data_IF_917344585959
#
_entry.id   IF_917344585959
#
_cell.length_a   1.000
_cell.length_b   1.000
_cell.length_c   1.000
_cell.angle_alpha   90.00
_cell.angle_beta   90.00
_cell.angle_gamma   90.00
#
_symmetry.space_group_name_H-M   'P 1'
#
loop_
_entity.id
_entity.type
_entity.pdbx_description
1 polymer ?
#
# COMPACT_ATOMS: atom_id res chain seq x y z
N UNK A 1 3.11 -16.71 65.68
CA UNK A 1 3.88 -17.09 64.51
C UNK A 1 2.65 -16.80 63.36
N UNK A 2 2.76 -15.48 62.59
CA UNK A 2 1.80 -15.21 61.36
C UNK A 2 2.29 -15.35 60.50
N UNK A 3 2.62 -16.23 59.71
CA UNK A 3 2.76 -16.60 58.33
C UNK A 3 2.27 -15.74 57.15
N UNK A 4 2.62 -14.70 56.78
CA UNK A 4 2.43 -13.73 55.56
C UNK A 4 1.99 -14.40 54.25
N UNK A 5 0.99 -14.73 53.97
CA UNK A 5 1.02 -14.94 52.40
C UNK A 5 0.74 -14.24 51.83
N UNK A 6 1.96 -14.42 50.91
CA UNK A 6 1.93 -13.65 49.94
C UNK A 6 1.24 -13.82 48.53
N UNK A 7 0.02 -12.99 48.35
CA UNK A 7 -0.86 -12.90 46.77
C UNK A 7 0.07 -12.12 45.72
N UNK A 8 0.49 -13.44 44.82
CA UNK A 8 1.25 -12.66 43.67
C UNK A 8 -0.19 -12.06 42.71
N UNK A 9 -0.24 -10.54 42.46
CA UNK A 9 -0.93 -10.33 41.36
C UNK A 9 -0.01 -10.57 40.08
N UNK A 10 -0.46 -11.50 39.78
CA UNK A 10 -0.30 -11.34 38.11
C UNK A 10 -0.70 -10.34 37.28
N UNK A 11 -0.02 -9.17 36.96
CA UNK A 11 -0.59 -8.35 35.89
C UNK A 11 -0.43 -8.75 34.98
N UNK A 12 -1.55 -9.16 34.15
CA UNK A 12 -2.13 -9.40 32.60
C UNK A 12 -1.78 -8.30 32.21
N UNK A 13 -0.51 -7.91 31.73
CA UNK A 13 -0.64 -7.10 30.37
C UNK A 13 -1.59 -7.29 29.34
N UNK A 14 -2.59 -6.29 29.24
CA UNK A 14 -3.20 -6.42 28.14
C UNK A 14 -2.96 -5.84 26.98
N UNK A 15 -2.01 -6.31 26.14
CA UNK A 15 -1.36 -6.38 25.15
C UNK A 15 -2.87 -5.71 24.48
N UNK A 16 -3.07 -4.38 24.78
CA UNK A 16 -3.77 -3.34 23.24
C UNK A 16 -3.09 -4.02 22.05
N UNK A 17 -3.65 -4.70 21.40
CA UNK A 17 -2.93 -5.10 20.15
C UNK A 17 -3.87 -3.95 19.02
N UNK A 18 -2.93 -2.96 19.09
CA UNK A 18 -3.74 -2.13 18.15
C UNK A 18 -3.53 -2.09 16.91
N UNK A 19 -4.50 -3.53 16.34
CA UNK A 19 -4.52 -4.35 14.57
C UNK A 19 -5.61 -3.24 14.43
N UNK A 20 -4.82 -2.54 13.54
CA UNK A 20 -5.27 -1.66 12.14
C UNK A 20 -5.73 -2.71 11.53
N UNK A 21 -7.08 -1.85 10.49
CA UNK A 21 -7.44 -3.61 9.66
C UNK A 21 -6.24 -3.71 8.79
N UNK A 22 -6.54 -4.89 8.19
CA UNK A 22 -6.15 -5.41 7.19
C UNK A 22 -7.33 -5.60 6.21
N UNK A 23 -7.34 -5.08 4.81
CA UNK A 23 -7.98 -5.15 4.02
C UNK A 23 -7.19 -5.85 2.98
N UNK A 24 -8.62 -6.46 2.24
CA UNK A 24 -8.57 -7.39 0.92
C UNK A 24 -8.38 -6.06 -0.04
N UNK A 25 -7.54 -6.44 -1.26
CA UNK A 25 -7.74 -5.49 -2.19
C UNK A 25 -8.92 -5.04 -2.80
N UNK A 26 -9.75 -6.28 -2.96
CA UNK A 26 -11.02 -5.64 -3.30
C UNK A 26 -12.46 -4.72 -2.88
N UNK A 27 -11.88 -5.21 -1.01
CA UNK A 27 -12.06 -4.01 0.08
C UNK A 27 -11.96 -2.85 -0.19
N UNK A 28 -10.39 -2.46 -0.16
CA UNK A 28 -9.73 -1.50 -0.93
C UNK A 28 -10.47 -0.51 -1.68
N UNK A 29 -10.40 -1.43 -3.00
CA UNK A 29 -10.71 -0.78 -4.05
C UNK A 29 -12.57 -0.46 -4.21
N UNK A 30 -12.92 -1.16 -3.64
CA UNK A 30 -14.45 -0.76 -3.24
C UNK A 30 -14.50 0.66 -2.68
N UNK A 31 -13.80 0.96 -1.51
CA UNK A 31 -13.38 1.99 -0.48
C UNK A 31 -13.13 3.61 -1.38
N UNK A 32 -11.71 2.98 -2.26
CA UNK A 32 -11.24 4.28 -2.99
C UNK A 32 -12.82 4.09 -4.33
N UNK A 33 -13.00 3.74 -4.74
CA UNK A 33 -14.16 3.76 -6.10
C UNK A 33 -15.48 4.19 -5.64
N UNK A 34 -15.87 3.97 -4.72
CA UNK A 34 -17.43 4.60 -4.26
C UNK A 34 -17.44 5.33 -2.89
N UNK A 35 -16.14 5.28 -1.96
CA UNK A 35 -16.05 6.52 -0.26
C UNK A 35 -15.22 7.58 -1.05
N UNK A 36 -14.54 7.02 -1.34
CA UNK A 36 -13.54 8.19 -1.87
C UNK A 36 -12.97 8.61 -3.68
N UNK A 37 -13.41 8.24 -4.39
CA UNK A 37 -13.73 8.92 -5.53
C UNK A 37 -13.48 10.28 -5.68
N UNK A 38 -14.00 11.22 -5.52
CA UNK A 38 -13.07 12.76 -5.44
C UNK A 38 -12.11 12.75 -5.37
N UNK A 39 -11.44 12.24 -3.85
CA UNK A 39 -10.02 12.28 -3.40
C UNK A 39 -9.43 12.05 -4.38
N UNK A 40 -9.79 10.83 -5.21
CA UNK A 40 -9.16 9.87 -6.09
C UNK A 40 -8.95 10.38 -7.47
N UNK A 41 -9.55 11.05 -7.94
CA UNK A 41 -10.30 11.64 -8.94
C UNK A 41 -8.98 12.71 -9.01
N UNK A 42 -9.18 13.67 -7.73
CA UNK A 42 -8.15 14.59 -7.97
C UNK A 42 -6.74 14.55 -7.57
N UNK A 43 -6.62 12.92 -6.67
CA UNK A 43 -4.95 13.35 -6.93
C UNK A 43 -4.52 11.94 -7.12
N UNK A 44 -5.29 11.05 -7.63
CA UNK A 44 -4.34 9.59 -8.43
C UNK A 44 -5.07 9.14 -10.07
N UNK A 45 -5.73 11.21 -10.53
CA UNK A 45 -6.70 10.82 -12.04
C UNK A 45 -7.54 9.90 -11.95
N UNK A 46 -8.31 8.96 -10.22
CA UNK A 46 -9.19 8.26 -10.34
C UNK A 46 -8.55 6.68 -10.70
N UNK A 47 -7.29 6.61 -10.75
CA UNK A 47 -6.47 5.68 -10.94
C UNK A 47 -6.96 4.51 -9.79
N UNK A 48 -8.03 3.64 -9.27
CA UNK A 48 -7.92 2.67 -8.31
C UNK A 48 -7.33 1.81 -8.71
N UNK A 49 -6.64 1.02 -9.50
CA UNK A 49 -5.51 -0.03 -9.94
C UNK A 49 -4.04 0.65 -8.89
N UNK A 50 -3.96 1.85 -9.24
CA UNK A 50 -2.47 2.65 -8.76
C UNK A 50 -2.56 2.40 -7.24
N UNK A 51 -3.76 3.08 -6.82
CA UNK A 51 -3.97 3.27 -5.52
C UNK A 51 -3.19 1.69 -4.66
N UNK A 52 -4.42 0.87 -5.14
CA UNK A 52 -4.50 -0.67 -4.38
C UNK A 52 -2.72 -1.40 -4.90
N UNK A 53 -2.81 -1.06 -6.16
CA UNK A 53 -1.14 -1.37 -5.94
C UNK A 53 -0.06 -0.94 -5.24
N UNK A 54 -0.01 0.11 -4.81
CA UNK A 54 0.16 0.98 -3.77
C UNK A 54 0.53 0.43 -2.34
N UNK A 55 -1.02 -0.01 -2.07
CA UNK A 55 -1.16 -0.72 -0.83
C UNK A 55 -0.85 -1.60 -0.67
N UNK A 56 -0.69 -2.09 -1.95
CA UNK A 56 -0.17 -4.08 -1.59
C UNK A 56 1.65 -4.33 -1.11
N UNK A 57 2.29 -3.02 -1.36
CA UNK A 57 3.72 -2.88 -0.65
C UNK A 57 4.01 -2.92 0.83
N UNK A 58 2.17 -2.51 1.63
CA UNK A 58 1.97 -1.79 2.71
C UNK A 58 1.41 -3.25 3.45
N UNK A 59 0.65 -4.30 2.92
CA UNK A 59 0.39 -5.78 3.25
C UNK A 59 -1.43 -4.88 2.93
N UNK A 60 -1.87 -4.45 2.97
CA UNK A 60 -3.21 -3.74 2.60
C UNK A 60 -3.28 -3.26 4.53
N UNK A 61 -2.70 -3.25 5.26
CA UNK A 61 -2.71 -2.71 6.49
C UNK A 61 -2.53 -1.58 6.78
N UNK A 62 -3.81 -0.78 7.43
CA UNK A 62 -4.24 0.25 7.61
C UNK A 62 -3.44 1.02 9.25
N UNK A 63 -2.88 0.45 9.62
CA UNK A 63 -1.49 0.32 10.78
C UNK A 63 -0.21 0.17 10.59
N UNK A 64 -0.05 -0.25 9.06
CA UNK A 64 1.23 -0.54 8.86
C UNK A 64 2.47 0.68 9.76
N UNK A 65 3.46 0.07 9.76
CA UNK A 65 4.49 1.01 10.29
C UNK A 65 6.12 0.18 9.74
N UNK A 66 6.42 0.86 9.29
CA UNK A 66 8.06 0.41 8.81
C UNK A 66 9.19 1.67 9.38
N UNK A 67 9.89 1.45 10.03
CA UNK A 67 11.34 2.62 10.86
C UNK A 67 12.61 1.91 9.31
N UNK A 68 12.67 3.21 9.29
CA UNK A 68 14.22 3.08 8.47
C UNK A 68 15.01 3.80 9.44
N UNK A 69 16.55 2.44 8.67
CA UNK A 69 17.66 2.73 9.81
C UNK A 69 18.04 3.99 10.00
N UNK A 70 17.22 5.11 9.49
CA UNK A 70 17.51 6.84 10.35
C UNK A 70 16.55 7.66 11.01
N UNK A 71 15.88 6.27 11.44
CA UNK A 71 15.05 6.73 12.57
C UNK A 71 13.55 7.28 11.77
N UNK A 72 13.56 7.61 10.74
CA UNK A 72 12.45 7.88 9.59
C UNK A 72 11.02 6.59 9.84
N UNK A 73 10.05 6.90 10.15
CA UNK A 73 8.92 6.02 10.37
C UNK A 73 7.65 6.76 9.18
N UNK A 74 7.30 5.63 8.63
CA UNK A 74 6.53 5.33 7.42
C UNK A 74 5.52 4.46 8.05
N UNK A 75 4.63 5.29 7.84
CA UNK A 75 2.71 4.70 8.41
C UNK A 75 1.59 4.62 7.26
N UNK A 76 0.92 3.66 8.07
CA UNK A 76 -0.43 3.49 7.55
C UNK A 76 -0.07 2.74 5.78
N UNK A 77 -1.78 2.89 5.32
CA UNK A 77 -1.77 2.05 3.83
C UNK A 77 -0.93 2.37 2.82
N UNK A 78 -0.58 3.42 2.63
CA UNK A 78 0.31 3.96 1.46
C UNK A 78 1.88 4.65 2.54
N UNK A 79 2.12 4.07 3.45
CA UNK A 79 3.36 4.36 4.31
C UNK A 79 4.38 5.57 4.10
N UNK A 80 3.04 6.37 4.49
CA UNK A 80 3.39 7.85 4.58
C UNK A 80 4.60 8.45 5.32
N UNK A 81 5.38 9.24 5.19
CA UNK A 81 6.36 9.78 6.60
C UNK A 81 5.60 11.53 7.07
N UNK A 82 5.55 11.56 8.39
CA UNK A 82 5.40 12.97 8.93
C UNK A 82 5.83 14.10 8.38
N UNK A 83 5.23 15.14 7.76
CA UNK A 83 5.65 16.66 7.56
C UNK A 83 5.24 17.22 8.00
N UNK A 84 5.81 18.14 9.04
CA UNK A 84 5.36 19.00 9.82
C UNK A 84 4.78 20.41 8.88
N UNK A 85 5.12 20.49 7.73
CA UNK A 85 4.98 21.37 6.79
C UNK A 85 3.83 21.62 5.62
N UNK A 86 2.85 20.47 5.75
CA UNK A 86 2.21 19.81 4.79
C UNK A 86 0.71 19.63 4.95
N UNK A 87 0.58 19.88 5.92
CA UNK A 87 -0.98 19.18 7.08
C UNK A 87 -1.08 17.70 6.67
N UNK A 88 0.42 17.19 6.41
CA UNK A 88 0.42 15.87 7.20
C UNK A 88 1.78 15.52 8.52
N UNK A 89 1.06 15.83 9.16
CA UNK A 89 1.93 16.76 10.39
C UNK A 89 1.52 15.56 11.96
N UNK A 90 1.20 14.48 11.42
CA UNK A 90 0.67 13.49 12.73
C UNK A 90 0.65 11.83 12.20
N UNK A 91 1.36 11.36 13.28
CA UNK A 91 1.42 9.73 12.62
C UNK A 91 0.18 9.00 12.35
N UNK A 92 -0.94 9.58 13.64
CA UNK A 92 -2.07 8.91 13.88
C UNK A 92 -3.12 9.47 12.90
N UNK A 93 -3.02 10.12 11.71
CA UNK A 93 -3.59 10.70 10.93
C UNK A 93 -3.05 9.99 9.64
N UNK A 94 -2.57 8.85 9.71
CA UNK A 94 -2.53 7.35 8.67
C UNK A 94 -2.49 5.95 9.03
N UNK A 95 -2.80 6.28 10.44
CA UNK A 95 -3.06 4.87 11.18
C UNK A 95 -4.34 5.17 11.65
N UNK A 96 -5.46 4.91 10.36
CA UNK A 96 -6.92 4.66 10.65
C UNK A 96 -7.29 4.09 8.95
N UNK A 97 -9.01 4.16 8.99
CA UNK A 97 -9.38 3.39 8.17
C UNK A 97 -9.94 4.35 7.29
N UNK A 98 -10.06 5.46 7.07
CA UNK A 98 -10.94 6.90 6.62
C UNK A 98 -9.77 6.97 5.12
N UNK A 99 -8.41 7.19 5.40
CA UNK A 99 -7.77 7.62 3.85
C UNK A 99 -8.05 8.96 3.10
N UNK A 100 -8.51 9.73 3.88
CA UNK A 100 -8.94 10.57 2.65
C UNK A 100 -7.82 11.82 2.82
N UNK A 101 -6.75 11.81 3.74
CA UNK A 101 -6.00 12.67 3.78
C UNK A 101 -4.65 11.95 3.32
N UNK A 102 -4.45 10.68 3.27
CA UNK A 102 -3.43 9.99 3.09
C UNK A 102 -3.44 10.13 0.99
N UNK A 103 -4.34 10.32 0.69
CA UNK A 103 -4.32 10.36 -0.94
C UNK A 103 -3.78 11.80 -1.10
N UNK A 104 -4.22 12.57 -0.48
CA UNK A 104 -3.85 14.24 -0.60
C UNK A 104 -1.90 14.07 -0.16
N UNK A 105 -1.84 13.22 0.55
CA UNK A 105 -0.57 13.35 1.65
C UNK A 105 0.93 12.47 0.66
N UNK A 106 0.24 11.32 0.07
CA UNK A 106 0.54 10.45 -0.99
C UNK A 106 0.82 11.37 -2.48
N UNK A 107 0.02 12.08 -2.91
CA UNK A 107 0.36 12.65 -4.28
C UNK A 107 1.04 14.04 -3.87
N UNK A 108 1.00 14.87 -2.43
CA UNK A 108 1.93 16.56 -2.48
C UNK A 108 3.32 15.60 -1.68
N UNK A 109 3.67 14.63 -1.37
CA UNK A 109 4.83 14.02 -0.56
C UNK A 109 6.15 12.98 -0.96
N UNK A 110 4.62 12.01 -1.38
CA UNK A 110 5.63 10.96 -2.80
C UNK A 110 5.76 11.16 -4.01
N UNK A 111 4.23 11.11 -4.50
CA UNK A 111 4.50 11.18 -6.22
C UNK A 111 4.56 12.55 -6.89
N UNK A 112 4.06 13.56 -6.44
CA UNK A 112 5.50 14.89 -6.43
C UNK A 112 6.80 14.28 -7.03
N UNK A 113 7.40 13.65 -6.78
CA UNK A 113 8.87 13.56 -7.39
C UNK A 113 8.74 12.50 -8.06
N UNK A 114 9.70 13.16 -9.28
CA UNK A 114 9.74 12.10 -10.98
C UNK A 114 10.25 11.14 -10.21
N UNK A 115 11.36 10.58 -9.75
CA UNK A 115 12.29 9.05 -9.24
C UNK A 115 10.95 8.28 -8.34
N UNK A 116 10.43 9.23 -7.48
CA UNK A 116 9.39 8.00 -6.67
C UNK A 116 8.10 7.54 -7.83
N UNK A 117 7.81 8.59 -8.61
CA UNK A 117 6.32 8.53 -9.04
C UNK A 117 7.03 7.50 -10.08
N UNK A 118 8.18 7.17 -10.67
CA UNK A 118 8.89 6.29 -11.92
C UNK A 118 9.25 4.91 -11.31
N UNK A 119 9.28 4.61 -9.69
CA UNK A 119 9.94 3.73 -9.36
C UNK A 119 8.54 3.27 -8.88
N UNK A 120 7.56 3.83 -8.33
CA UNK A 120 5.97 3.05 -8.44
C UNK A 120 5.02 2.77 -9.58
N UNK A 121 5.15 3.15 -10.74
CA UNK A 121 4.85 3.15 -11.66
C UNK A 121 5.62 1.32 -12.35
N UNK A 122 6.71 1.57 -12.50
CA UNK A 122 7.84 -0.06 -12.40
C UNK A 122 7.12 -1.00 -11.51
N UNK A 123 7.27 -0.77 -9.87
CA UNK A 123 6.92 -1.54 -9.20
C UNK A 123 5.30 -2.10 -9.64
N UNK A 124 4.42 -1.29 -9.88
CA UNK A 124 3.10 -1.46 -10.53
C UNK A 124 2.73 -1.83 -12.06
N UNK A 125 3.54 -2.40 -12.72
CA UNK A 125 3.57 -2.54 -14.19
C UNK A 125 3.34 -4.39 -14.17
N UNK A 126 3.15 -4.52 -15.35
CA UNK A 126 2.31 -5.96 -15.14
C UNK A 126 3.05 -7.13 -15.05
N UNK A 127 4.85 -7.18 -14.99
CA UNK A 127 5.46 -8.20 -15.36
C UNK A 127 5.89 -8.05 -13.76
N UNK A 128 5.37 -7.52 -12.65
CA UNK A 128 5.45 -7.42 -11.28
C UNK A 128 4.56 -7.08 -9.98
N UNK A 129 2.96 -7.45 -11.00
CA UNK A 129 1.91 -7.61 -10.42
C UNK A 129 0.86 -8.80 -10.86
N UNK A 130 0.12 -8.99 -10.41
CA UNK A 130 -1.08 -10.10 -10.47
C UNK A 130 -2.40 -9.07 -10.69
N UNK A 131 -2.75 -8.99 -12.19
CA UNK A 131 -3.85 -8.39 -12.25
C UNK A 131 -5.44 -9.29 -11.65
N UNK A 132 -6.27 -8.99 -11.32
CA UNK A 132 -7.50 -9.59 -11.51
C UNK A 132 -8.83 -8.27 -10.96
N UNK A 133 -9.66 -8.77 -11.51
CA UNK A 133 -11.07 -8.22 -11.72
C UNK A 133 -12.01 -8.18 -9.93
N UNK A 134 -11.85 -6.82 -9.58
CA UNK A 134 -12.31 -6.70 -8.50
C UNK A 134 -14.01 -6.93 -8.42
N UNK A 135 -14.81 -8.14 -8.02
CA UNK A 135 -16.50 -7.38 -8.59
C UNK A 135 -17.17 -7.63 -7.16
N UNK A 136 -18.38 -6.97 -7.46
CA UNK A 136 -19.12 -6.95 -5.87
C UNK A 136 -20.26 -8.47 -6.17
N UNK A 137 -20.99 -8.35 -7.13
CA UNK A 137 -21.62 -9.58 -7.52
C UNK A 137 -21.14 -10.49 -9.08
N UNK A 138 -21.68 -10.99 -9.74
CA UNK A 138 -20.99 -11.52 -11.03
C UNK A 138 -21.80 -10.20 -12.28
N UNK A 139 -22.34 -9.24 -11.36
CA UNK A 139 -22.79 -7.83 -12.45
C UNK A 139 -22.30 -7.01 -12.50
N UNK A 140 -21.75 -6.26 -11.16
CA UNK A 140 -21.20 -5.28 -10.51
C UNK A 140 -20.02 -5.60 -10.90
N UNK A 141 -19.22 -5.34 -11.35
CA UNK A 141 -17.69 -4.60 -11.80
C UNK A 141 -17.23 -3.79 -10.75
N UNK A 142 -16.42 -3.54 -9.79
CA UNK A 142 -15.97 -2.61 -9.35
C UNK A 142 -14.58 -2.11 -9.99
N UNK A 143 -13.39 -2.77 -10.13
CA UNK A 143 -12.24 -2.24 -10.45
C UNK A 143 -11.34 -3.70 -10.83
N UNK A 144 -11.04 -3.41 -12.42
CA UNK A 144 -9.53 -4.12 -11.93
C UNK A 144 -8.62 -3.76 -11.55
N UNK A 145 -7.74 -4.29 -10.67
CA UNK A 145 -7.08 -4.24 -9.68
C UNK A 145 -5.47 -5.01 -9.90
N UNK A 146 -4.17 -4.29 -9.67
CA UNK A 146 -2.82 -4.56 -9.95
C UNK A 146 -2.34 -5.15 -8.24
N UNK A 147 -2.41 -6.37 -8.18
CA UNK A 147 -1.30 -6.66 -6.78
C UNK A 147 -0.11 -7.25 -6.26
N UNK A 148 0.85 -6.99 -5.88
CA UNK A 148 2.05 -7.20 -6.26
C UNK A 148 2.47 -8.59 -5.93
N UNK A 149 3.43 -8.86 -6.95
CA UNK A 149 4.08 -10.80 -6.44
C UNK A 149 4.93 -10.21 -5.38
N UNK A 150 5.83 -9.31 -5.59
CA UNK A 150 6.93 -8.75 -4.64
C UNK A 150 6.44 -8.18 -2.92
N UNK A 151 5.75 -8.42 -2.42
CA UNK A 151 4.86 -7.55 -1.29
C UNK A 151 6.07 -6.75 -0.29
N UNK A 152 7.03 -7.63 -0.12
CA UNK A 152 7.95 -7.23 1.34
C UNK A 152 9.19 -6.66 -0.09
N UNK A 153 8.89 -5.89 -1.19
CA UNK A 153 10.02 -5.46 -1.84
C UNK A 153 10.39 -3.85 -0.90
N UNK A 154 9.41 -3.29 -0.47
CA UNK A 154 9.72 -2.17 0.28
C UNK A 154 10.04 -2.21 1.44
N UNK A 155 9.59 -3.09 2.61
CA UNK A 155 10.24 -3.71 3.73
C UNK A 155 11.72 -3.85 3.65
N UNK A 156 12.10 -4.71 2.80
CA UNK A 156 13.42 -5.23 2.51
C UNK A 156 14.77 -3.95 2.38
N UNK A 157 13.96 -3.32 1.40
CA UNK A 157 14.74 -2.07 1.18
C UNK A 157 14.42 -0.62 1.13
N UNK A 158 13.40 -0.54 2.40
CA UNK A 158 13.18 0.57 2.55
C UNK A 158 12.40 1.71 1.78
N UNK A 159 12.12 1.29 0.65
CA UNK A 159 11.58 2.18 -0.58
C UNK A 159 12.71 2.74 -1.39
N UNK A 160 13.79 2.48 -0.51
CA UNK A 160 14.71 3.15 -1.51
C UNK A 160 15.63 3.05 -2.92
N UNK A 161 15.12 3.88 -4.03
CA UNK A 161 15.19 2.85 -5.45
C UNK A 161 15.90 2.47 -5.38
N UNK A 162 17.77 2.50 -5.37
CA UNK A 162 18.97 1.93 -5.69
C UNK A 162 18.77 0.41 -5.12
N UNK A 163 18.27 0.34 -3.88
CA UNK A 163 18.17 -0.91 -2.82
C UNK A 163 17.04 -1.56 -4.08
N UNK A 164 15.73 -0.73 -4.56
CA UNK A 164 14.90 -1.31 -5.41
C UNK A 164 15.60 -2.20 -6.71
N UNK A 165 16.06 -1.32 -7.52
CA UNK A 165 17.21 -1.39 -8.49
C UNK A 165 17.89 -3.12 -8.35
N UNK A 166 18.22 -3.04 -6.75
CA UNK A 166 19.64 -4.28 -6.69
C UNK A 166 18.30 -5.70 -6.34
N UNK A 167 17.33 -5.44 -5.68
CA UNK A 167 16.81 -6.24 -5.68
C UNK A 167 15.98 -7.27 -6.48
N UNK A 168 15.39 -5.75 -7.77
CA UNK A 168 14.97 -6.53 -8.83
C UNK A 168 16.08 -7.13 -9.84
N UNK A 169 17.05 -6.75 -9.59
CA UNK A 169 18.53 -7.19 -10.67
C UNK A 169 18.47 -9.04 -10.07
N UNK A 170 18.57 -8.89 -9.24
CA UNK A 170 18.41 -10.10 -8.22
C UNK A 170 17.56 -11.05 -8.55
N UNK A 171 16.52 -10.68 -9.00
CA UNK A 171 14.95 -11.62 -9.47
C UNK A 171 15.55 -11.37 -10.80
N UNK A 172 16.32 -11.17 -11.79
CA UNK A 172 16.11 -11.47 -13.40
C UNK A 172 15.30 -10.15 -13.96
N UNK A 173 14.99 -9.06 -12.85
CA UNK A 173 14.61 -7.90 -13.70
C UNK A 173 14.87 -6.78 -13.78
N UNK A 174 14.50 -6.43 -15.15
CA UNK A 174 15.43 -4.85 -15.35
C UNK A 174 14.41 -3.61 -15.01
N UNK A 175 14.79 -2.98 -14.15
CA UNK A 175 13.97 -1.69 -13.24
C UNK A 175 13.68 -0.59 -14.29
N UNK A 176 14.41 -0.60 -15.50
CA UNK A 176 14.59 0.66 -16.32
C UNK A 176 13.73 0.40 -17.49
N UNK A 177 13.76 -0.94 -17.82
CA UNK A 177 12.70 -1.20 -19.01
C UNK A 177 11.16 -1.78 -18.22
N UNK A 178 10.13 -0.85 -18.66
CA UNK A 178 8.79 -1.30 -18.64
C UNK A 178 8.42 -2.81 -19.95
N UNK A 179 7.36 -3.63 -18.99
CA UNK A 179 6.99 -4.84 -19.69
C UNK A 179 6.31 -3.52 -21.16
N UNK A 180 6.47 -4.54 -22.36
CA UNK A 180 5.43 -4.22 -23.14
C UNK A 180 4.10 -4.78 -23.07
N UNK A 181 3.21 -3.78 -23.37
CA UNK A 181 1.67 -4.16 -23.11
C UNK A 181 1.50 -5.02 -24.51
N UNK A 182 1.84 -6.73 -24.40
CA UNK A 182 1.11 -7.70 -25.00
C UNK A 182 -0.38 -7.35 -24.94
N UNK A 183 -1.28 -6.91 -25.75
CA UNK A 183 -2.82 -6.94 -25.47
C UNK A 183 -2.72 -8.39 -26.85
N UNK A 184 -2.66 -9.25 -25.98
CA UNK A 184 -3.39 -10.55 -26.56
C UNK A 184 -5.09 -10.28 -26.93
N UNK A 185 -4.63 -9.37 -28.14
CA UNK A 185 -7.03 -9.61 -28.59
C UNK A 185 -7.04 -10.89 -28.64
N UNK A 186 -8.17 -11.16 -27.78
CA UNK A 186 -8.82 -12.45 -28.83
C UNK A 186 -9.08 -12.70 -29.95
N UNK A 187 -8.41 -13.95 -30.40
CA UNK A 187 -8.59 -14.44 -31.98
C UNK A 187 -9.78 -14.89 -31.86
N UNK A 188 -10.98 -14.08 -32.76
CA UNK A 188 -12.16 -14.40 -33.25
C UNK A 188 -11.80 -15.34 -33.82
N UNK A 189 -12.44 -17.03 -33.29
CA UNK A 189 -11.96 -17.96 -34.35
C UNK A 189 -14.04 -18.01 -34.26
N UNK A 190 -14.02 -17.41 -35.55
CA UNK A 190 -15.28 -17.84 -36.56
C UNK A 190 -15.21 -19.40 -36.59
N UNK A 191 -16.30 -20.51 -36.29
CA UNK A 191 -16.56 -21.49 -36.77
C UNK A 191 -18.32 -21.82 -36.63
#
# INVERSE_FOLDING_TARGET
>A
MMGAISVAFVVIAAVVSCSGRVFTPCELAKQLKYVLSSNLATYLGGNVSLAVCLAGYRHYNASYQLKHPNGTVYYGVFGLKVVSRSGCDGGSIFINDSFDLDLYCLNSTVLIHPNKLYMYHRLCASDLTQRFTCKENEFFHVAEVWDPIYKDIIDLTYGEEHAVVKYLSAHGIDYYQLPTTTTTSPSTATT
#
